data_IF_502388868095
#
_entry.id   IF_502388868095
#
_cell.length_a   1.000
_cell.length_b   1.000
_cell.length_c   1.000
_cell.angle_alpha   90.00
_cell.angle_beta   90.00
_cell.angle_gamma   90.00
#
_symmetry.space_group_name_H-M   'P 1'
#
loop_
_entity.id
_entity.type
_entity.pdbx_description
1 polymer ?
#
# COMPACT_ATOMS: atom_id res chain seq x y z
N UNK A 1 -14.94 14.12 -16.92
CA UNK A 1 -16.48 14.53 -16.76
C UNK A 1 -16.97 13.63 -16.63
N UNK A 2 -18.52 14.18 -15.53
CA UNK A 2 -19.38 12.59 -15.40
C UNK A 2 -20.07 12.07 -16.46
N UNK A 3 -20.66 13.11 -17.59
CA UNK A 3 -21.32 12.18 -18.47
C UNK A 3 -21.07 11.42 -19.15
N UNK A 4 -19.33 11.71 -19.41
CA UNK A 4 -18.95 10.68 -20.49
C UNK A 4 -18.63 9.34 -19.88
N UNK A 5 -18.34 9.30 -18.51
CA UNK A 5 -17.81 8.09 -17.40
C UNK A 5 -19.61 7.09 -17.88
N UNK A 6 -20.73 7.76 -17.30
CA UNK A 6 -22.10 7.02 -17.35
C UNK A 6 -22.14 6.42 -18.90
N UNK A 7 -21.53 7.23 -19.79
CA UNK A 7 -21.75 7.07 -21.54
C UNK A 7 -21.14 5.50 -21.55
N UNK A 8 -19.80 5.47 -20.73
CA UNK A 8 -18.82 4.02 -20.67
C UNK A 8 -19.15 3.20 -20.18
N UNK A 9 -19.64 3.22 -18.79
CA UNK A 9 -20.36 2.39 -18.18
C UNK A 9 -21.82 1.41 -19.14
N UNK A 10 -22.74 2.38 -19.62
CA UNK A 10 -23.93 1.94 -20.21
C UNK A 10 -23.28 0.80 -21.39
N UNK A 11 -21.93 1.37 -22.24
CA UNK A 11 -21.40 1.40 -23.33
C UNK A 11 -20.69 -0.90 -22.63
N UNK A 12 -20.21 -0.29 -21.71
CA UNK A 12 -19.68 -2.07 -21.24
C UNK A 12 -20.10 -3.07 -20.51
N UNK A 13 -21.71 -2.40 -19.91
CA UNK A 13 -22.97 -3.22 -19.56
C UNK A 13 -23.20 -4.11 -20.87
N UNK A 14 -23.17 -3.48 -22.27
CA UNK A 14 -23.84 -3.84 -23.28
C UNK A 14 -22.60 -4.75 -23.90
N UNK A 15 -21.67 -5.33 -23.50
CA UNK A 15 -20.49 -5.33 -24.20
C UNK A 15 -20.56 -7.29 -24.07
N UNK A 16 -20.62 -7.68 -25.20
CA UNK A 16 -20.81 -8.98 -25.17
C UNK A 16 -19.10 -9.88 -25.28
N UNK A 17 -18.91 -9.51 -24.56
CA UNK A 17 -16.91 -9.79 -24.63
C UNK A 17 -16.12 -10.02 -23.11
N UNK A 18 -15.34 -10.31 -23.04
CA UNK A 18 -14.31 -10.32 -21.72
C UNK A 18 -13.80 -9.14 -22.00
N UNK A 19 -13.50 -8.38 -20.75
CA UNK A 19 -13.09 -6.93 -20.55
C UNK A 19 -12.42 -7.31 -19.12
N UNK A 20 -11.42 -6.52 -19.17
CA UNK A 20 -10.39 -6.84 -18.06
C UNK A 20 -10.12 -5.09 -17.87
N UNK A 21 -10.30 -4.80 -16.82
CA UNK A 21 -10.43 -3.45 -16.51
C UNK A 21 -9.77 -3.10 -15.03
N UNK A 22 -8.44 -2.33 -15.55
CA UNK A 22 -7.91 -2.10 -14.23
C UNK A 22 -8.24 -0.09 -13.87
N UNK A 23 -8.92 0.48 -12.95
CA UNK A 23 -9.39 1.42 -12.36
C UNK A 23 -8.69 1.97 -11.42
N UNK A 24 -8.75 3.39 -10.46
CA UNK A 24 -8.61 3.43 -9.13
C UNK A 24 -10.01 3.66 -8.65
N UNK A 25 -10.58 4.21 -9.85
CA UNK A 25 -12.62 4.67 -9.33
C UNK A 25 -13.52 3.67 -8.98
N UNK A 26 -13.13 3.82 -7.82
CA UNK A 26 -14.06 2.39 -6.97
C UNK A 26 -15.38 2.50 -7.23
N UNK A 27 -16.23 3.50 -7.57
CA UNK A 27 -17.61 3.81 -8.03
C UNK A 27 -17.97 3.61 -9.49
N UNK A 28 -16.85 3.28 -10.59
CA UNK A 28 -16.87 2.61 -11.37
C UNK A 28 -16.81 1.09 -11.71
N UNK A 29 -15.72 0.73 -10.85
CA UNK A 29 -15.73 -0.59 -10.78
C UNK A 29 -16.61 -1.35 -10.37
N UNK A 30 -17.47 -0.83 -9.23
CA UNK A 30 -18.65 -1.39 -8.85
C UNK A 30 -19.63 -1.69 -9.98
N UNK A 31 -19.77 -0.60 -10.13
CA UNK A 31 -20.72 -0.92 -11.22
C UNK A 31 -20.74 -1.66 -12.68
N UNK A 32 -19.16 -2.11 -13.13
CA UNK A 32 -19.13 -2.60 -14.31
C UNK A 32 -18.38 -3.64 -14.06
N UNK A 33 -17.83 -4.45 -13.00
CA UNK A 33 -17.35 -5.45 -12.72
C UNK A 33 -18.07 -6.49 -11.99
N UNK A 34 -18.29 -7.46 -12.16
CA UNK A 34 -18.85 -8.58 -11.40
C UNK A 34 -18.06 -9.17 -10.47
N UNK A 35 -16.56 -9.31 -10.85
CA UNK A 35 -15.14 -10.19 -10.28
C UNK A 35 -13.83 -9.23 -10.40
N UNK A 36 -13.60 -9.50 -9.25
CA UNK A 36 -12.32 -8.67 -8.33
C UNK A 36 -11.20 -9.92 -8.27
N UNK A 37 -9.64 -9.38 -8.86
CA UNK A 37 -8.32 -9.83 -8.92
C UNK A 37 -8.22 -9.27 -7.75
N UNK A 38 -7.80 -9.74 -6.69
CA UNK A 38 -6.97 -9.58 -5.19
C UNK A 38 -5.90 -10.10 -5.65
N UNK A 39 -4.61 -8.92 -5.48
CA UNK A 39 -3.29 -9.28 -4.77
C UNK A 39 -3.11 -9.04 -3.29
N UNK A 40 -2.90 -10.37 -3.04
CA UNK A 40 -2.11 -10.56 -1.88
C UNK A 40 -1.31 -10.10 -1.55
N UNK A 41 -0.29 -10.02 -2.42
CA UNK A 41 1.28 -10.13 -2.47
C UNK A 41 2.10 -11.47 -2.89
N UNK A 42 3.52 -11.77 -3.10
CA UNK A 42 3.57 -12.92 -2.80
C UNK A 42 3.77 -13.35 -4.22
N UNK A 43 3.29 -13.31 -5.45
CA UNK A 43 2.27 -13.28 -6.57
C UNK A 43 1.02 -14.40 -6.52
N UNK A 44 0.46 -14.17 -5.72
CA UNK A 44 -0.44 -14.54 -5.25
C UNK A 44 -2.39 -13.65 -5.66
N UNK A 45 -3.24 -14.34 -6.51
CA UNK A 45 -4.42 -13.67 -6.78
C UNK A 45 -5.19 -14.39 -6.74
N UNK A 46 -6.17 -13.56 -5.71
CA UNK A 46 -7.45 -14.40 -5.85
C UNK A 46 -8.76 -14.14 -6.17
N UNK A 47 -9.64 -14.65 -6.89
CA UNK A 47 -10.91 -14.24 -7.35
C UNK A 47 -11.72 -13.95 -6.46
N UNK A 48 -12.44 -12.92 -6.22
CA UNK A 48 -13.82 -12.56 -5.19
C UNK A 48 -14.77 -12.27 -6.29
N UNK A 49 -15.48 -13.26 -6.30
CA UNK A 49 -17.13 -12.82 -7.21
C UNK A 49 -17.84 -11.70 -6.12
N UNK A 50 -17.96 -10.60 -6.83
CA UNK A 50 -18.64 -9.78 -5.66
C UNK A 50 -18.19 -8.10 -6.05
N UNK A 51 -18.84 -7.07 -5.27
CA UNK A 51 -18.52 -5.77 -5.99
C UNK A 51 -17.14 -5.40 -5.00
N UNK A 52 -16.68 -4.32 -5.28
CA UNK A 52 -15.04 -3.85 -5.05
C UNK A 52 -15.57 -3.29 -2.91
N UNK A 53 -17.49 -2.96 -2.79
CA UNK A 53 -17.87 -2.32 -1.76
C UNK A 53 -17.54 -3.50 -0.71
N UNK A 54 -18.44 -4.48 -1.26
CA UNK A 54 -18.92 -5.76 -0.37
C UNK A 54 -17.68 -6.08 -0.10
N UNK A 55 -16.34 -6.19 -0.90
CA UNK A 55 -14.95 -6.97 -0.34
C UNK A 55 -14.53 -6.23 0.47
N UNK A 56 -14.50 -4.58 0.58
CA UNK A 56 -14.07 -3.62 1.76
C UNK A 56 -14.65 -3.78 3.07
N UNK A 57 -15.89 -4.06 2.97
CA UNK A 57 -16.78 -4.42 3.93
C UNK A 57 -16.24 -5.78 4.66
N UNK A 58 -16.19 -6.30 3.95
CA UNK A 58 -15.26 -8.15 4.06
C UNK A 58 -14.15 -8.16 4.95
N UNK A 59 -13.46 -7.21 4.41
CA UNK A 59 -11.78 -6.44 4.73
C UNK A 59 -11.94 -6.40 6.54
N UNK A 60 -13.02 -5.17 6.41
CA UNK A 60 -12.96 -4.39 7.62
C UNK A 60 -13.21 -5.58 9.10
N UNK A 61 -14.97 -6.31 8.64
CA UNK A 61 -15.41 -7.41 9.30
C UNK A 61 -14.32 -8.31 10.19
N UNK A 62 -13.09 -8.91 8.49
CA UNK A 62 -11.59 -9.81 9.41
C UNK A 62 -10.88 -8.86 10.01
N UNK A 63 -10.56 -7.80 10.13
CA UNK A 63 -10.00 -7.16 10.97
C UNK A 63 -10.58 -6.92 12.43
N UNK A 64 -11.72 -6.37 12.62
CA UNK A 64 -12.48 -6.55 13.78
C UNK A 64 -12.45 -8.03 14.12
N UNK A 65 -12.19 -9.42 13.93
CA UNK A 65 -12.64 -10.54 13.64
C UNK A 65 -10.83 -11.23 14.25
N UNK A 66 -10.25 -10.51 13.79
CA UNK A 66 -9.21 -11.04 13.99
C UNK A 66 -8.63 -9.86 15.34
N UNK A 67 -8.64 -8.73 15.45
CA UNK A 67 -8.16 -8.39 16.96
C UNK A 67 -9.18 -8.63 18.26
N UNK A 68 -10.24 -9.35 17.60
CA UNK A 68 -11.20 -10.14 19.23
C UNK A 68 -10.35 -11.95 19.32
N UNK A 69 -9.93 -12.55 18.54
CA UNK A 69 -8.90 -13.59 18.43
C UNK A 69 -7.46 -13.46 19.06
N UNK A 70 -6.68 -12.24 19.61
CA UNK A 70 -5.79 -12.30 19.84
C UNK A 70 -6.35 -12.19 22.05
N UNK A 71 -7.33 -12.15 22.53
CA UNK A 71 -7.05 -12.32 23.10
C UNK A 71 -7.58 -13.49 24.54
N UNK A 72 -7.69 -14.64 23.59
CA UNK A 72 -7.53 -15.68 23.91
C UNK A 72 -6.42 -17.14 24.00
N UNK A 73 -5.19 -16.76 22.67
CA UNK A 73 -4.29 -17.65 22.87
C UNK A 73 -3.02 -17.15 23.15
N UNK A 74 -3.50 -16.43 24.05
CA UNK A 74 -1.61 -16.09 24.97
C UNK A 74 -1.34 -16.43 26.17
N UNK A 75 -2.47 -17.74 26.49
CA UNK A 75 -2.19 -18.39 27.63
C UNK A 75 -1.75 -19.59 27.51
N UNK A 76 -1.53 -20.61 26.54
CA UNK A 76 -0.98 -21.72 26.38
C UNK A 76 0.28 -21.90 25.63
N UNK A 77 1.12 -21.21 25.66
CA UNK A 77 2.42 -21.20 24.79
C UNK A 77 3.94 -20.85 25.68
N UNK A 78 3.70 -21.61 26.88
CA UNK A 78 4.74 -21.82 27.42
C UNK A 78 5.11 -23.10 27.94
N UNK A 79 5.10 -24.02 27.65
CA UNK A 79 5.77 -24.98 27.75
C UNK A 79 6.64 -25.68 26.52
N UNK A 80 7.49 -25.64 26.57
CA UNK A 80 8.27 -26.59 25.92
C UNK A 80 10.04 -25.97 25.08
N UNK A 81 10.68 -25.97 26.46
CA UNK A 81 12.23 -25.34 26.04
C UNK A 81 13.05 -26.71 26.26
N UNK A 82 12.95 -27.41 25.47
CA UNK A 82 14.04 -28.51 25.95
C UNK A 82 15.28 -28.98 24.60
N UNK A 83 16.69 -28.95 24.62
CA UNK A 83 17.53 -29.12 24.25
C UNK A 83 17.43 -30.43 22.72
N UNK A 84 17.88 -30.51 22.13
CA UNK A 84 18.76 -31.23 21.65
C UNK A 84 20.33 -30.75 20.67
N UNK A 85 21.41 -31.15 20.63
CA UNK A 85 22.35 -31.05 20.26
C UNK A 85 22.81 -32.26 19.72
N UNK A 86 24.03 -32.47 18.35
CA UNK A 86 24.47 -33.76 18.10
C UNK A 86 23.40 -34.30 16.64
N UNK A 87 23.97 -34.38 15.46
CA UNK A 87 25.72 -34.76 15.53
C UNK A 87 25.50 -34.57 13.65
N UNK A 88 26.80 -34.67 13.43
CA UNK A 88 27.76 -34.67 12.19
C UNK A 88 26.94 -34.27 10.75
N UNK A 89 27.69 -33.91 9.82
CA UNK A 89 27.76 -34.14 8.38
C UNK A 89 28.45 -32.58 7.79
N UNK A 90 29.40 -32.41 7.13
CA UNK A 90 30.08 -31.75 6.19
C UNK A 90 29.41 -30.87 5.45
N UNK A 91 29.21 -29.56 6.33
CA UNK A 91 28.63 -28.23 4.90
C UNK A 91 28.87 -27.21 5.84
N UNK A 92 29.72 -26.91 6.48
CA UNK A 92 30.12 -25.95 7.37
C UNK A 92 30.07 -24.44 7.08
N UNK A 93 30.62 -23.65 6.20
CA UNK A 93 30.57 -22.28 5.10
C UNK A 93 29.26 -22.14 5.14
N UNK A 94 28.12 -22.63 4.16
CA UNK A 94 26.86 -22.11 3.94
C UNK A 94 26.14 -22.44 4.50
N UNK A 95 26.11 -22.76 5.72
CA UNK A 95 24.80 -22.41 6.97
C UNK A 95 24.95 -21.48 7.61
N UNK A 96 26.30 -20.85 8.03
CA UNK A 96 27.13 -19.40 8.74
C UNK A 96 26.58 -18.33 7.98
N UNK A 97 26.99 -18.46 6.61
CA UNK A 97 26.57 -17.24 5.46
C UNK A 97 25.00 -17.09 5.09
N UNK A 98 24.42 -18.66 5.22
CA UNK A 98 22.88 -18.08 5.40
C UNK A 98 22.53 -17.53 6.44
N UNK A 99 22.97 -17.97 7.54
CA UNK A 99 22.15 -17.13 8.63
C UNK A 99 22.93 -15.54 9.11
N UNK A 100 23.98 -15.23 8.81
CA UNK A 100 24.79 -13.82 8.13
C UNK A 100 23.10 -13.45 7.57
N UNK A 101 23.19 -13.68 6.55
CA UNK A 101 22.33 -13.24 5.46
C UNK A 101 21.00 -12.73 5.48
N UNK A 102 20.26 -13.54 6.65
CA UNK A 102 18.95 -13.67 7.06
C UNK A 102 19.11 -12.63 8.31
N UNK A 103 20.16 -12.51 8.79
CA UNK A 103 20.26 -11.37 9.95
C UNK A 103 20.44 -10.56 9.65
N UNK A 104 21.04 -9.81 8.47
CA UNK A 104 20.96 -8.92 7.83
C UNK A 104 19.92 -7.90 7.10
N UNK A 105 19.30 -8.81 6.42
CA UNK A 105 18.11 -8.51 5.69
C UNK A 105 16.89 -8.68 6.66
N UNK A 106 16.84 -9.25 8.16
CA UNK A 106 15.63 -8.86 8.97
C UNK A 106 15.96 -7.40 9.75
N UNK A 107 17.25 -6.92 9.71
CA UNK A 107 17.80 -5.70 10.03
C UNK A 107 17.22 -4.54 9.31
N UNK A 108 17.51 -5.27 7.70
CA UNK A 108 17.36 -3.81 6.90
C UNK A 108 15.37 -3.86 6.39
N UNK A 109 15.11 -5.09 6.74
CA UNK A 109 13.69 -4.66 6.68
C UNK A 109 12.98 -3.66 8.11
N UNK A 110 13.64 -4.38 8.93
CA UNK A 110 13.19 -3.35 10.16
C UNK A 110 13.67 -1.94 9.79
N UNK A 111 14.85 -1.05 9.72
CA UNK A 111 15.36 -0.61 9.33
C UNK A 111 14.27 0.06 8.27
N UNK A 112 14.10 -0.22 7.28
CA UNK A 112 12.49 0.33 6.09
C UNK A 112 11.61 0.24 6.82
N UNK A 113 10.97 -0.14 7.57
CA UNK A 113 9.71 -0.54 8.41
C UNK A 113 9.53 1.05 9.04
N UNK A 114 10.84 0.96 9.95
CA UNK A 114 10.62 2.72 10.61
C UNK A 114 11.33 3.50 9.44
N UNK A 115 11.65 3.78 8.26
CA UNK A 115 11.41 4.53 7.11
C UNK A 115 10.35 4.89 7.05
N UNK A 116 9.69 3.72 6.50
CA UNK A 116 8.39 4.01 6.38
C UNK A 116 7.42 4.73 6.76
N UNK A 117 7.74 4.40 8.18
CA UNK A 117 6.89 5.23 8.99
C UNK A 117 7.71 6.91 9.06
N UNK A 118 8.56 7.45 9.18
CA UNK A 118 8.94 8.37 8.62
C UNK A 118 8.49 8.91 7.64
N UNK A 119 8.89 8.38 6.69
CA UNK A 119 8.18 8.86 5.20
C UNK A 119 6.90 9.46 5.13
N UNK A 120 6.07 8.73 5.65
CA UNK A 120 4.32 8.38 6.12
C UNK A 120 3.98 9.77 6.62
N UNK A 121 4.72 10.38 7.89
CA UNK A 121 4.34 11.27 8.31
C UNK A 121 5.04 12.42 7.33
N UNK A 122 6.19 12.64 7.12
CA UNK A 122 6.40 13.50 5.94
C UNK A 122 5.93 14.22 4.79
N UNK A 123 5.19 12.43 4.13
CA UNK A 123 4.05 12.86 2.95
C UNK A 123 2.74 13.53 3.34
N UNK A 124 2.29 13.15 4.89
CA UNK A 124 1.00 13.52 5.56
C UNK A 124 0.97 15.38 5.60
N UNK A 125 2.62 15.69 6.17
CA UNK A 125 2.69 17.00 6.27
C UNK A 125 3.12 17.72 4.98
N UNK A 126 3.30 16.87 3.99
CA UNK A 126 3.55 17.28 2.55
C UNK A 126 2.12 17.68 1.60
N UNK A 127 1.42 17.02 2.23
CA UNK A 127 0.19 16.37 1.36
C UNK A 127 -0.90 17.65 2.18
N UNK A 128 -0.38 17.89 3.60
CA UNK A 128 -1.26 19.13 4.38
C UNK A 128 -0.81 20.51 3.79
N UNK A 129 0.35 20.56 3.28
CA UNK A 129 0.99 22.08 2.53
C UNK A 129 0.33 22.43 0.86
N UNK A 130 0.23 20.83 0.28
CA UNK A 130 -0.50 21.27 -1.45
C UNK A 130 -1.80 20.99 -0.88
N UNK A 131 -2.69 20.69 -0.42
CA UNK A 131 -3.89 20.87 0.13
C UNK A 131 -4.23 22.87 0.39
N UNK A 132 -3.26 23.60 1.73
CA UNK A 132 -3.22 24.57 2.07
C UNK A 132 -2.77 25.51 0.46
N UNK A 133 -2.32 24.90 0.03
CA UNK A 133 -1.27 26.29 -1.45
C UNK A 133 -2.26 26.17 -2.38
N UNK A 134 -2.97 24.83 -2.68
CA UNK A 134 -4.19 24.64 -3.50
C UNK A 134 -5.71 25.65 -3.20
N UNK A 135 -5.50 25.71 -1.71
CA UNK A 135 -6.60 26.36 -1.34
C UNK A 135 -6.54 27.53 -1.29
N UNK A 136 -5.36 28.38 -1.48
CA UNK A 136 -4.68 29.86 -1.69
C UNK A 136 -4.86 30.20 -3.25
N UNK A 137 -3.93 28.88 -3.89
CA UNK A 137 -4.89 29.26 -5.38
C UNK A 137 -5.75 29.57 -5.98
N UNK A 138 -6.82 29.00 -5.47
CA UNK A 138 -8.21 29.06 -5.89
C UNK A 138 -8.73 29.98 -5.26
N UNK A 139 -8.59 30.81 -3.96
CA UNK A 139 -8.62 31.52 -3.61
C UNK A 139 -8.08 33.42 -4.39
N UNK A 140 -7.01 32.87 -4.49
CA UNK A 140 -6.35 34.41 -5.23
C UNK A 140 -6.83 34.21 -7.10
N UNK A 141 -6.85 33.05 -7.28
CA UNK A 141 -8.15 32.91 -8.65
C UNK A 141 -9.01 33.53 -8.33
N UNK A 142 -10.24 33.28 -7.55
CA UNK A 142 -11.44 33.85 -7.14
C UNK A 142 -11.03 35.43 -7.18
N UNK A 143 -10.24 36.31 -6.31
CA UNK A 143 -9.77 37.66 -6.22
C UNK A 143 -9.63 38.19 -6.99
N UNK A 144 -8.96 37.71 -8.66
CA UNK A 144 -8.49 38.49 -9.95
C UNK A 144 -7.25 39.21 -9.06
N UNK A 145 -6.45 38.04 -8.04
CA UNK A 145 -4.88 38.54 -8.03
C UNK A 145 -4.16 38.27 -8.85
N UNK A 146 -3.02 39.12 -9.51
CA UNK A 146 -2.71 39.39 -10.76
C UNK A 146 -1.66 37.92 -11.07
N UNK A 147 -1.62 37.73 -12.22
CA UNK A 147 -0.84 36.80 -12.45
C UNK A 147 0.72 36.12 -12.36
N UNK A 148 1.17 37.00 -11.83
CA UNK A 148 2.25 36.85 -10.74
C UNK A 148 2.24 35.88 -9.93
N UNK A 149 1.27 36.09 -9.06
CA UNK A 149 0.76 35.54 -7.86
C UNK A 149 0.75 34.00 -7.96
N UNK A 150 -0.44 34.11 -9.07
CA UNK A 150 -0.87 32.59 -9.40
C UNK A 150 0.04 32.00 -10.13
N UNK A 151 1.32 32.52 -10.38
CA UNK A 151 2.22 31.91 -11.53
C UNK A 151 2.79 31.36 -10.04
N UNK A 152 3.41 32.51 -8.98
CA UNK A 152 4.11 31.63 -7.91
C UNK A 152 3.80 30.60 -7.22
N UNK A 153 2.29 31.26 -6.83
CA UNK A 153 1.83 29.90 -5.98
C UNK A 153 1.55 28.45 -7.19
N UNK A 154 1.13 28.40 -8.31
CA UNK A 154 1.94 27.10 -9.30
C UNK A 154 2.55 26.35 -8.93
N UNK A 155 4.17 27.71 -8.92
CA UNK A 155 5.59 26.95 -8.98
C UNK A 155 5.76 26.29 -7.50
N UNK A 156 4.88 27.02 -6.61
CA UNK A 156 5.79 26.50 -5.02
C UNK A 156 4.64 24.80 -4.90
N UNK A 157 3.31 25.05 -5.31
CA UNK A 157 2.18 23.93 -5.33
C UNK A 157 3.25 22.56 -6.13
N UNK A 158 3.67 22.88 -7.64
CA UNK A 158 4.48 21.56 -8.34
C UNK A 158 5.96 21.36 -7.98
N UNK A 159 6.60 22.14 -7.12
CA UNK A 159 7.74 21.66 -6.16
C UNK A 159 6.93 21.06 -5.14
N UNK A 160 6.07 21.26 -4.00
CA UNK A 160 5.24 20.37 -2.86
C UNK A 160 5.27 19.23 -3.82
N UNK A 161 4.41 18.75 -4.74
CA UNK A 161 4.03 17.97 -5.67
C UNK A 161 4.97 17.32 -6.08
N UNK A 162 5.88 17.53 -6.69
CA UNK A 162 7.35 16.63 -6.95
C UNK A 162 8.32 16.27 -5.73
N UNK A 163 8.26 16.65 -4.60
CA UNK A 163 8.84 16.56 -3.22
C UNK A 163 7.94 15.17 -3.26
N UNK A 164 6.71 15.35 -3.41
CA UNK A 164 5.56 14.09 -2.70
C UNK A 164 6.00 13.09 -3.15
N UNK A 165 6.07 13.16 -4.35
CA UNK A 165 5.97 12.09 -5.84
C UNK A 165 7.57 11.04 -4.87
N UNK A 166 8.74 12.28 -5.02
CA UNK A 166 10.17 11.61 -4.84
C UNK A 166 9.93 10.61 -3.14
N UNK A 167 8.92 11.16 -1.98
CA UNK A 167 8.67 10.93 -0.87
C UNK A 167 8.00 9.15 -1.27
N UNK A 168 6.56 9.41 -1.71
CA UNK A 168 5.96 8.17 -2.22
C UNK A 168 7.25 6.98 -3.32
N UNK A 169 7.48 7.26 -3.74
CA UNK A 169 8.70 6.64 -4.57
C UNK A 169 9.65 6.33 -3.59
N UNK A 170 10.38 6.70 -2.43
CA UNK A 170 11.11 6.32 -1.63
C UNK A 170 10.61 5.18 -0.92
N UNK A 171 9.26 5.99 -0.49
CA UNK A 171 8.50 4.86 0.58
C UNK A 171 8.11 3.44 -0.40
N UNK A 172 8.32 3.87 -1.37
CA UNK A 172 7.76 2.22 -2.25
C UNK A 172 8.76 1.38 -2.20
N UNK A 173 9.90 1.90 -2.20
CA UNK A 173 10.69 1.00 -2.40
C UNK A 173 11.62 0.63 -0.46
N UNK A 174 11.07 1.24 -0.27
CA UNK A 174 11.11 0.51 1.40
C UNK A 174 10.19 -0.79 1.72
N UNK A 175 8.90 -0.14 1.12
CA UNK A 175 7.92 -1.13 1.27
C UNK A 175 8.03 -2.63 0.34
N UNK A 176 8.77 -2.25 -0.73
CA UNK A 176 9.02 -3.36 -1.79
C UNK A 176 10.56 -4.41 -0.43
N UNK A 177 11.23 -3.59 0.23
CA UNK A 177 12.68 -3.93 0.60
C UNK A 177 11.49 -4.95 2.33
N UNK A 178 10.48 -4.48 2.68
CA UNK A 178 9.67 -5.14 3.91
C UNK A 178 9.48 -6.02 3.28
N UNK A 179 8.24 -6.24 2.30
CA UNK A 179 7.54 -7.43 1.34
C UNK A 179 8.36 -8.50 1.06
N UNK A 180 9.75 -8.40 0.64
CA UNK A 180 10.53 -9.09 0.15
C UNK A 180 11.26 -10.33 1.09
N UNK A 181 11.25 -9.46 2.71
CA UNK A 181 11.85 -9.97 3.89
C UNK A 181 10.17 -10.85 4.26
N UNK A 182 9.78 -10.27 4.27
CA UNK A 182 8.09 -11.20 5.01
C UNK A 182 7.36 -12.64 3.46
N UNK A 183 8.47 -12.38 2.36
CA UNK A 183 8.18 -13.77 1.38
C UNK A 183 9.33 -14.64 1.78
N UNK A 184 10.22 -14.25 2.51
CA UNK A 184 11.34 -15.15 2.57
C UNK A 184 11.46 -15.26 3.91
N UNK A 185 10.22 -15.10 5.02
CA UNK A 185 9.98 -15.85 6.01
C UNK A 185 11.06 -15.47 6.96
N UNK A 186 11.52 -14.33 6.58
CA UNK A 186 12.84 -13.55 7.58
C UNK A 186 11.89 -12.70 8.91
N UNK A 187 10.74 -12.09 8.40
CA UNK A 187 10.03 -11.60 9.33
C UNK A 187 9.01 -12.48 10.40
#
# INVERSE_FOLDING_TARGET
DINTLSALETYLQGFNGVVLIVSHDRFFTDKVTDHLFIFEGNGVVKDYGGSLSEYAECLIEQEKSTSYNIGVTAAAVQTSKNNNKNDDGDDDDDDALRVKKQFEQRNSARKAKREMNRLEMSMETLKGKAIELQQELDDASNNDDGWSVLADLTTKLQAVNDELEEQEMMWLECAEEVELAETEGIL
#
